data_IF_587490691491
#
_entry.id   IF_587490691491
#
_cell.length_a   1.000
_cell.length_b   1.000
_cell.length_c   1.000
_cell.angle_alpha   90.00
_cell.angle_beta   90.00
_cell.angle_gamma   90.00
#
_symmetry.space_group_name_H-M   'P 1'
#
loop_
_entity.id
_entity.type
_entity.pdbx_description
1 polymer ?
#
# COMPACT_ATOMS: atom_id res chain seq x y z
N UNK A 1 3.16 12.19 26.87
CA UNK A 1 2.90 12.78 25.63
C UNK A 1 3.93 12.54 24.68
N UNK A 2 4.89 12.33 24.80
CA UNK A 2 6.24 11.85 23.66
C UNK A 2 5.88 10.43 23.80
N UNK A 3 5.60 9.87 24.10
CA UNK A 3 5.31 8.32 24.23
C UNK A 3 3.85 8.13 23.24
N UNK A 4 2.97 8.68 23.26
CA UNK A 4 1.80 8.65 22.20
C UNK A 4 2.42 9.01 20.61
N UNK A 5 3.42 10.01 21.13
CA UNK A 5 3.68 10.41 19.55
C UNK A 5 5.32 9.32 18.66
N UNK A 6 5.42 9.06 19.47
CA UNK A 6 6.45 8.21 19.04
C UNK A 6 5.88 7.06 18.86
N UNK A 7 4.90 6.76 19.24
CA UNK A 7 3.89 5.13 19.20
C UNK A 7 3.09 5.43 17.57
N UNK A 8 2.55 6.78 17.86
CA UNK A 8 1.91 7.09 16.14
C UNK A 8 2.77 7.46 15.32
N UNK A 9 4.24 7.94 15.02
CA UNK A 9 4.95 7.58 14.23
C UNK A 9 5.47 6.26 13.98
N UNK A 10 5.84 5.35 14.84
CA UNK A 10 6.03 3.84 14.67
C UNK A 10 5.23 3.65 13.59
N UNK A 11 3.83 3.48 14.12
CA UNK A 11 2.54 2.82 12.96
C UNK A 11 2.58 3.72 12.24
N UNK A 12 2.82 4.95 11.36
CA UNK A 12 2.90 5.27 10.92
C UNK A 12 4.35 5.06 9.43
N UNK A 13 5.22 4.82 9.97
CA UNK A 13 6.65 4.63 9.43
C UNK A 13 5.64 3.28 9.29
N UNK A 14 5.68 2.21 10.04
CA UNK A 14 5.38 0.62 9.31
C UNK A 14 4.11 0.46 8.30
N UNK A 15 3.11 1.46 8.38
CA UNK A 15 2.02 1.37 7.02
C UNK A 15 2.72 1.62 6.24
N UNK A 16 4.19 2.29 5.79
CA UNK A 16 4.98 2.00 4.44
C UNK A 16 5.11 0.88 4.07
N UNK A 17 5.11 -0.24 4.73
CA UNK A 17 6.00 -1.73 4.55
C UNK A 17 4.28 -2.60 4.08
N UNK A 18 3.60 -2.21 5.60
CA UNK A 18 2.50 -3.42 5.90
C UNK A 18 1.28 -2.22 6.00
N UNK A 19 0.68 -2.28 5.13
CA UNK A 19 -0.82 -1.56 5.29
C UNK A 19 -1.64 -1.38 6.55
N UNK A 20 -1.91 -3.13 6.78
CA UNK A 20 -2.35 -3.63 7.89
C UNK A 20 -1.89 -3.47 9.13
N UNK A 21 -0.69 -2.79 9.67
CA UNK A 21 0.17 -2.36 10.71
C UNK A 21 -0.98 -1.50 11.55
N UNK A 22 -0.96 -0.39 10.52
CA UNK A 22 -2.07 1.02 11.12
C UNK A 22 -3.36 0.40 11.63
N UNK A 23 -4.11 -0.01 11.02
CA UNK A 23 -5.65 -1.13 12.02
C UNK A 23 -5.56 -1.19 13.10
N UNK A 24 -4.81 -2.28 12.97
CA UNK A 24 -4.10 -3.27 14.39
C UNK A 24 -3.24 -2.85 15.37
N UNK A 25 -2.27 -2.10 14.90
CA UNK A 25 -1.32 -1.43 16.24
C UNK A 25 -1.90 0.14 16.36
N UNK A 26 -2.90 0.58 15.73
CA UNK A 26 -3.84 1.82 15.69
C UNK A 26 -5.19 1.54 16.85
N UNK A 27 -5.38 0.65 16.65
CA UNK A 27 -6.83 0.29 17.53
C UNK A 27 -6.14 -0.55 18.80
N UNK A 28 -5.12 -1.39 18.86
CA UNK A 28 -4.25 -2.16 20.27
C UNK A 28 -3.71 -0.40 20.85
N UNK A 29 -3.36 0.38 20.70
CA UNK A 29 -2.87 1.52 21.12
C UNK A 29 -3.78 2.43 21.46
N UNK A 30 -5.01 1.88 21.51
CA UNK A 30 -6.60 2.43 21.81
C UNK A 30 -6.68 4.00 21.09
N UNK A 31 -5.84 3.94 19.96
CA UNK A 31 -6.58 5.18 19.08
C UNK A 31 -7.72 5.23 18.42
N UNK A 32 -8.21 6.09 18.29
CA UNK A 32 -10.30 6.35 17.57
C UNK A 32 -9.64 5.50 16.87
N UNK A 33 -10.95 5.19 15.82
CA UNK A 33 -11.27 4.39 13.99
C UNK A 33 -10.50 5.49 13.07
N UNK A 34 -10.90 7.06 13.87
CA UNK A 34 -10.50 8.49 12.63
C UNK A 34 -8.76 8.41 13.08
N UNK A 35 -8.13 8.45 13.90
CA UNK A 35 -7.16 8.50 14.04
C UNK A 35 -6.60 7.41 13.20
N UNK A 36 -6.71 6.23 13.60
CA UNK A 36 -6.26 5.05 12.76
C UNK A 36 -6.14 4.93 11.25
N UNK A 37 -7.05 5.35 11.03
CA UNK A 37 -7.89 5.76 9.10
C UNK A 37 -6.57 6.81 9.09
N UNK A 38 -6.75 7.98 9.60
CA UNK A 38 -6.01 8.73 8.90
C UNK A 38 -4.32 8.45 8.77
N UNK A 39 -3.61 8.03 9.57
CA UNK A 39 -2.36 7.89 10.31
C UNK A 39 -2.14 6.69 9.09
N UNK A 40 -2.91 5.33 9.10
CA UNK A 40 -2.76 4.72 7.56
C UNK A 40 -2.87 5.10 6.49
N UNK A 41 -3.53 6.24 6.22
CA UNK A 41 -3.55 6.33 4.93
C UNK A 41 -2.11 7.61 4.29
N UNK A 42 -2.28 8.52 5.43
CA UNK A 42 -1.11 9.33 5.20
C UNK A 42 0.82 8.09 5.41
N UNK A 43 0.79 7.74 6.02
CA UNK A 43 1.59 6.28 5.88
C UNK A 43 1.87 6.05 4.52
N UNK A 44 0.92 5.00 4.13
CA UNK A 44 0.98 4.18 2.78
C UNK A 44 0.91 5.41 1.77
N UNK A 45 0.32 6.48 1.64
CA UNK A 45 -0.01 7.59 0.83
C UNK A 45 1.82 7.71 0.78
N UNK A 46 2.44 8.45 1.73
CA UNK A 46 3.64 8.90 1.74
C UNK A 46 4.83 7.96 1.38
N UNK A 47 4.57 6.68 1.69
CA UNK A 47 5.23 5.30 0.41
C UNK A 47 5.11 5.14 -0.53
N UNK A 48 3.84 5.43 -1.31
CA UNK A 48 3.55 5.67 -2.42
C UNK A 48 4.21 6.91 -3.22
N UNK A 49 4.31 7.48 -2.59
CA UNK A 49 4.61 8.75 -3.39
C UNK A 49 5.83 8.77 -2.98
N UNK A 50 7.36 8.51 -2.49
CA UNK A 50 8.83 8.24 -2.18
C UNK A 50 8.88 7.01 -3.24
N UNK A 51 7.97 6.04 -3.51
CA UNK A 51 8.40 4.56 -4.67
C UNK A 51 8.08 5.31 -5.77
N UNK A 52 7.01 5.90 -5.70
CA UNK A 52 6.98 6.60 -7.75
C UNK A 52 7.82 7.30 -7.44
N UNK A 53 8.69 8.24 -6.80
CA UNK A 53 10.05 8.95 -7.21
C UNK A 53 10.80 8.24 -7.38
N UNK A 54 11.51 7.19 -6.72
CA UNK A 54 12.67 6.22 -6.70
C UNK A 54 12.25 5.30 -7.86
N UNK A 55 10.89 4.92 -8.10
CA UNK A 55 10.74 3.64 -9.01
C UNK A 55 10.72 4.70 -10.55
N UNK A 56 10.73 5.74 -11.05
CA UNK A 56 10.62 6.48 -12.22
C UNK A 56 12.19 7.03 -12.35
N UNK A 57 12.85 7.25 -11.07
CA UNK A 57 14.33 7.40 -11.77
C UNK A 57 15.14 6.26 -11.64
N UNK A 58 14.71 5.10 -11.14
CA UNK A 58 15.45 3.86 -11.13
C UNK A 58 15.18 3.29 -12.89
N UNK A 59 13.93 3.69 -13.18
CA UNK A 59 13.43 3.07 -14.44
C UNK A 59 14.01 4.09 -15.74
N UNK A 60 13.86 5.44 -15.19
CA UNK A 60 14.72 5.96 -16.15
C UNK A 60 16.62 5.76 -16.92
N UNK A 61 16.93 5.88 -15.55
CA UNK A 61 18.28 5.37 -15.44
C UNK A 61 18.28 4.21 -15.83
N UNK A 62 17.97 2.54 -15.73
CA UNK A 62 17.67 1.85 -16.35
C UNK A 62 17.56 1.76 -18.04
N UNK A 63 16.75 2.51 -17.88
CA UNK A 63 16.41 2.75 -19.56
C UNK A 63 17.77 3.17 -20.15
N UNK A 64 18.32 4.02 -20.01
CA UNK A 64 19.43 4.64 -20.48
C UNK A 64 20.16 4.31 -20.47
N UNK A 65 20.68 3.34 -19.69
CA UNK A 65 21.85 2.52 -19.28
C UNK A 65 22.07 1.05 -20.37
N UNK A 66 20.97 0.74 -20.45
CA UNK A 66 19.99 -0.51 -20.93
C UNK A 66 19.77 -0.18 -22.26
N UNK A 67 20.27 0.47 -23.18
CA UNK A 67 20.06 0.99 -24.90
C UNK A 67 19.53 -0.13 -25.82
N UNK A 68 20.17 -1.32 -25.26
CA UNK A 68 19.45 -2.80 -26.06
C UNK A 68 18.00 -2.34 -25.89
N UNK A 69 16.74 -2.22 -26.70
CA UNK A 69 15.37 -2.48 -26.38
C UNK A 69 15.30 -3.44 -26.00
N UNK A 70 14.67 -4.34 -25.28
CA UNK A 70 14.45 -5.21 -23.86
C UNK A 70 13.73 -6.42 -25.27
N UNK A 71 14.37 -7.69 -25.59
CA UNK A 71 13.90 -8.41 -26.42
C UNK A 71 12.07 -8.57 -25.86
N UNK A 72 11.26 -8.61 -26.54
CA UNK A 72 9.92 -9.05 -26.33
C UNK A 72 10.23 -10.57 -26.63
N UNK A 73 10.17 -11.04 -25.23
CA UNK A 73 9.59 -12.71 -24.68
C UNK A 73 8.84 -13.05 -24.53
N UNK A 74 7.96 -13.51 -25.67
CA UNK A 74 6.91 -13.99 -25.85
C UNK A 74 6.25 -15.28 -25.43
N UNK A 75 6.36 -15.26 -24.15
CA UNK A 75 5.90 -16.60 -23.25
C UNK A 75 4.54 -16.70 -23.05
N UNK A 76 4.45 -17.85 -22.61
CA UNK A 76 2.54 -18.21 -22.33
C UNK A 76 3.20 -17.49 -20.60
N UNK A 77 3.83 -16.99 -20.07
CA UNK A 77 3.72 -16.66 -18.66
C UNK A 77 2.80 -14.93 -18.81
N UNK A 78 3.99 -14.43 -19.74
CA UNK A 78 4.56 -13.06 -19.68
C UNK A 78 2.97 -12.34 -20.67
N UNK A 79 2.12 -13.17 -21.51
CA UNK A 79 0.84 -13.26 -22.50
C UNK A 79 0.14 -12.95 -21.46
N UNK A 80 0.02 -13.85 -19.80
CA UNK A 80 -0.81 -14.00 -18.95
C UNK A 80 -0.89 -12.34 -18.10
N UNK A 81 0.24 -12.31 -17.71
CA UNK A 81 0.48 -11.11 -16.97
C UNK A 81 0.03 -9.81 -17.75
N UNK A 82 0.36 -9.66 -19.09
CA UNK A 82 0.14 -8.60 -19.93
C UNK A 82 -1.90 -8.86 -19.83
N UNK A 83 -2.11 -9.77 -20.22
CA UNK A 83 -3.93 -9.82 -20.07
C UNK A 83 -4.98 -9.85 -19.02
N UNK A 84 -3.64 -9.88 -17.61
CA UNK A 84 -4.78 -9.63 -16.71
C UNK A 84 -4.41 -7.75 -16.03
N UNK A 85 -3.14 -7.22 -16.49
CA UNK A 85 -3.19 -5.70 -16.54
C UNK A 85 -3.76 -5.11 -17.35
N UNK A 86 -4.20 -5.69 -18.99
CA UNK A 86 -5.03 -5.48 -19.83
C UNK A 86 -6.39 -5.08 -19.10
N UNK A 87 -6.69 -6.29 -18.40
CA UNK A 87 -8.40 -6.44 -17.62
C UNK A 87 -8.53 -5.35 -16.25
N UNK A 88 -7.35 -5.35 -15.35
CA UNK A 88 -7.63 -4.64 -14.13
C UNK A 88 -6.84 -3.71 -14.05
N UNK A 89 -5.70 -3.25 -14.83
CA UNK A 89 -4.84 -1.75 -14.79
C UNK A 89 -4.73 -1.39 -13.80
N UNK A 90 -4.53 0.00 -13.78
CA UNK A 90 -4.51 0.33 -12.44
C UNK A 90 -4.84 0.20 -10.93
N UNK A 91 -6.60 0.13 -11.67
CA UNK A 91 -7.27 0.46 -10.29
C UNK A 91 -7.20 -1.10 -9.79
N UNK A 92 -7.06 -2.44 -10.16
CA UNK A 92 -7.03 -2.94 -9.52
C UNK A 92 -5.89 -3.81 -9.24
N UNK A 93 -4.53 -3.02 -9.31
CA UNK A 93 -3.22 -3.13 -8.37
C UNK A 93 -3.16 -2.70 -7.38
N UNK A 94 -4.33 -1.59 -7.56
CA UNK A 94 -4.31 -0.38 -6.16
C UNK A 94 -5.30 -0.85 -5.39
N UNK A 95 -6.45 -1.43 -5.83
CA UNK A 95 -7.35 -1.95 -4.76
C UNK A 95 -6.83 -3.17 -3.95
N UNK A 96 -5.87 -4.40 -4.50
CA UNK A 96 -5.12 -5.42 -4.05
C UNK A 96 -4.37 -5.03 -3.48
N UNK A 97 -3.54 -3.72 -3.32
CA UNK A 97 -2.38 -2.99 -2.96
C UNK A 97 -2.46 -3.50 -1.45
N UNK A 98 -3.21 -3.03 -0.55
CA UNK A 98 -3.45 -3.33 0.95
C UNK A 98 -4.10 -4.38 1.39
N UNK A 99 -4.17 -5.62 0.47
CA UNK A 99 -4.57 -6.63 1.09
C UNK A 99 -3.54 -7.69 0.88
N UNK A 100 -2.75 -7.43 -0.60
CA UNK A 100 -1.72 -8.72 -1.07
C UNK A 100 -0.43 -8.01 -1.07
N UNK A 101 -0.57 -6.96 -1.69
CA UNK A 101 0.68 -6.33 -2.25
C UNK A 101 1.21 -5.48 -0.83
N UNK A 102 2.39 -4.81 -1.09
CA UNK A 102 2.91 -3.68 0.00
C UNK A 102 2.59 -2.58 -0.87
N UNK A 103 2.21 -1.27 -0.42
CA UNK A 103 2.29 -0.08 -0.75
C UNK A 103 3.41 0.22 -1.88
N UNK A 104 4.79 -0.39 -0.84
CA UNK A 104 5.97 -0.26 -1.85
C UNK A 104 5.88 -1.37 -3.37
N UNK A 105 5.63 -2.48 -3.44
CA UNK A 105 5.52 -3.49 -4.36
C UNK A 105 4.21 -3.15 -5.33
N UNK A 106 2.95 -2.45 -4.56
CA UNK A 106 1.72 -2.36 -5.91
C UNK A 106 2.37 -1.01 -6.99
N UNK A 107 3.38 0.07 -6.43
CA UNK A 107 3.46 1.14 -6.67
C UNK A 107 4.58 0.80 -8.07
N UNK A 108 5.60 0.34 -7.65
CA UNK A 108 6.63 -0.33 -8.35
C UNK A 108 6.28 -1.01 -9.79
N UNK A 109 5.49 -1.90 -9.61
CA UNK A 109 4.13 -2.35 -10.81
C UNK A 109 3.50 -1.48 -11.33
N UNK A 110 3.00 -0.58 -10.95
CA UNK A 110 2.63 0.33 -11.60
C UNK A 110 3.42 1.15 -12.50
N UNK A 111 4.85 1.18 -12.20
CA UNK A 111 5.89 2.48 -12.21
C UNK A 111 6.42 1.66 -14.09
N UNK A 112 6.35 0.51 -13.50
CA UNK A 112 7.00 -0.65 -14.48
C UNK A 112 6.23 -0.51 -15.64
N UNK A 113 5.01 -0.79 -15.31
CA UNK A 113 4.03 -0.95 -16.25
C UNK A 113 3.82 0.65 -17.41
N UNK A 114 4.48 1.18 -16.73
CA UNK A 114 4.52 3.06 -17.36
C UNK A 114 3.57 3.93 -17.29
N UNK A 115 2.95 3.95 -15.56
CA UNK A 115 1.64 4.79 -15.35
C UNK A 115 2.08 5.96 -15.03
N UNK A 116 1.35 7.15 -15.33
CA UNK A 116 1.46 8.75 -14.98
C UNK A 116 1.45 8.62 -13.40
N UNK A 117 2.09 9.38 -12.99
CA UNK A 117 2.38 9.70 -11.78
C UNK A 117 0.59 10.40 -10.89
N UNK A 118 -0.15 10.66 -11.68
CA UNK A 118 -1.44 11.27 -10.77
C UNK A 118 -2.18 9.99 -10.86
N UNK A 119 -2.44 9.25 -11.87
CA UNK A 119 -2.83 8.03 -12.05
C UNK A 119 -2.59 7.06 -10.74
N UNK A 120 -1.34 7.12 -10.36
CA UNK A 120 -0.93 5.96 -9.68
C UNK A 120 -1.33 6.89 -8.28
N UNK A 121 -1.34 7.89 -8.28
CA UNK A 121 -1.36 8.55 -6.18
C UNK A 121 -3.00 8.51 -6.49
N UNK A 122 -3.74 9.12 -7.68
CA UNK A 122 -5.59 8.83 -7.77
C UNK A 122 -5.85 7.69 -6.94
N UNK A 123 -5.29 6.50 -7.77
CA UNK A 123 -5.87 5.44 -7.54
C UNK A 123 -5.26 4.69 -6.00
N UNK A 124 -4.02 4.57 -5.82
CA UNK A 124 -4.01 4.77 -4.04
C UNK A 124 -4.74 5.34 -3.23
N UNK A 125 -4.91 6.57 -3.48
CA UNK A 125 -5.69 7.04 -2.05
C UNK A 125 -6.98 6.72 -1.74
N UNK A 126 -7.83 6.49 -3.17
CA UNK A 126 -9.04 5.90 -3.24
C UNK A 126 -8.78 4.35 -2.20
N UNK A 127 -8.38 3.56 -2.59
CA UNK A 127 -7.99 2.67 -2.23
C UNK A 127 -7.36 2.58 -0.66
N UNK A 128 -6.56 3.38 -0.75
CA UNK A 128 -6.53 3.28 0.98
C UNK A 128 -7.08 3.88 2.02
N UNK A 129 -7.94 4.67 1.17
CA UNK A 129 -9.41 5.49 2.33
C UNK A 129 -10.21 4.21 2.32
N UNK A 130 -10.69 3.50 1.49
CA UNK A 130 -11.62 2.13 1.83
C UNK A 130 -11.04 1.10 2.45
N UNK A 131 -10.15 0.86 2.29
CA UNK A 131 -8.86 -0.29 2.86
C UNK A 131 -9.16 -0.04 4.20
N UNK A 132 -8.53 1.54 4.79
CA UNK A 132 -8.10 1.96 5.79
C UNK A 132 -9.24 1.90 6.80
N UNK A 133 -10.51 2.41 6.06
CA UNK A 133 -11.76 2.16 6.85
C UNK A 133 -12.30 0.58 7.24
N UNK A 134 -12.16 0.20 6.35
CA UNK A 134 -12.74 -1.37 6.31
C UNK A 134 -11.82 -2.34 7.69
N UNK A 135 -10.90 -2.00 7.19
CA UNK A 135 -9.69 -3.10 8.21
C UNK A 135 -10.06 -1.89 9.76
N UNK A 136 -9.87 -1.03 9.98
CA UNK A 136 -9.90 -0.04 10.92
C UNK A 136 -11.03 -0.29 11.72
N UNK A 137 -12.21 -0.22 11.03
CA UNK A 137 -13.83 -1.05 11.73
C UNK A 137 -13.74 -2.16 12.45
N UNK A 138 -13.32 -3.17 11.16
CA UNK A 138 -13.20 -4.99 11.26
C UNK A 138 -12.46 -5.22 12.35
N UNK A 139 -11.44 -4.62 12.21
CA UNK A 139 -10.09 -4.60 13.53
C UNK A 139 -10.64 -4.38 14.87
N UNK A 140 -11.03 -3.25 14.84
CA UNK A 140 -11.54 -2.63 16.56
C UNK A 140 -12.42 -3.37 17.04
N UNK A 141 -13.18 -4.12 16.09
CA UNK A 141 -15.04 -4.82 16.35
C UNK A 141 -14.23 -6.17 17.30
N UNK A 142 -13.60 -6.28 16.47
CA UNK A 142 -12.71 -8.19 16.45
C UNK A 142 -12.01 -7.65 18.03
N UNK A 143 -11.65 -7.05 18.29
CA UNK A 143 -10.66 -6.36 19.53
C UNK A 143 -11.23 -6.17 20.65
N UNK A 144 -12.45 -5.85 20.34
CA UNK A 144 -13.73 -5.41 21.29
C UNK A 144 -14.50 -6.78 22.08
N UNK A 145 -14.23 -7.50 20.78
CA UNK A 145 -14.90 -9.26 21.32
C UNK A 145 -14.57 -9.57 23.06
N UNK A 146 -15.22 -10.02 23.50
CA UNK A 146 -14.77 -10.78 24.79
C UNK A 146 -13.98 -12.11 24.71
N UNK A 147 -13.81 -12.83 23.46
CA UNK A 147 -13.09 -14.06 23.34
C UNK A 147 -11.51 -13.49 23.60
N UNK A 148 -11.08 -12.17 22.58
CA UNK A 148 -9.95 -11.40 22.42
C UNK A 148 -9.57 -11.09 23.77
N UNK A 149 -10.32 -9.94 24.44
CA UNK A 149 -10.00 -9.67 25.70
C UNK A 149 -9.29 -10.89 26.97
N UNK A 150 -10.33 -11.95 26.79
CA UNK A 150 -10.08 -12.86 27.95
C UNK A 150 -8.50 -13.56 26.89
N UNK A 151 -8.27 -13.55 26.05
CA UNK A 151 -6.60 -14.41 25.82
C UNK A 151 -5.37 -13.36 25.83
N UNK A 152 -5.41 -12.57 26.45
CA UNK A 152 -4.85 -11.04 27.04
C UNK A 152 -4.86 -11.01 28.14
N UNK A 153 -5.79 -11.46 29.54
CA UNK A 153 -6.13 -11.56 30.77
C UNK A 153 -4.93 -13.15 31.49
#
# INVERSE_FOLDING_TARGET
MTEHILTLLGIYFLCWFKFIAGPVLGSAAGYSVLKTVLVTVAGMMTSVMISTLVGRKFKKLYESYFTAKPKLIFSKKNRRIVQVWRRYGAIGIAFFTPLLFTPIGGTLLMVSFGMKKRNIYLHMMWSACLWAVVFSLTIDQILATPFIQNLFL
#
